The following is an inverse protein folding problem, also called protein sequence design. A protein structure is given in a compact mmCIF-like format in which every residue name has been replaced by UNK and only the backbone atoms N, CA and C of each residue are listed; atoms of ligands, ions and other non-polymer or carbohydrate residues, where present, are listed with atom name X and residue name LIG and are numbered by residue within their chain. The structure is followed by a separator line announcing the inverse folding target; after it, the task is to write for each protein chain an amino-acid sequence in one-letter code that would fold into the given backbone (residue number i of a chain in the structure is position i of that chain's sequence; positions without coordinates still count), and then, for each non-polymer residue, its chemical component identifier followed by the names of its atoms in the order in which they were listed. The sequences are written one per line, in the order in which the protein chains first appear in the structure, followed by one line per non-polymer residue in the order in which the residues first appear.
data_IF_942825162053
#
_entry.id   IF_942825162053
#
_cell.length_a   1.000
_cell.length_b   1.000
_cell.length_c   1.000
_cell.angle_alpha   90.00
_cell.angle_beta   90.00
_cell.angle_gamma   90.00
#
_symmetry.space_group_name_H-M   'P 1'
#
loop_
_entity.id
_entity.type
_entity.pdbx_description
1 polymer ?
#
# COMPACT_ATOMS: atom_id res chain seq x y z
N UNK A 1 -69.11 73.73 -12.30
CA UNK A 1 -67.93 73.78 -12.28
C UNK A 1 -67.08 73.84 -10.93
N UNK A 2 -66.38 73.09 -10.53
CA UNK A 2 -65.77 73.30 -9.48
C UNK A 2 -64.89 74.34 -9.42
N UNK A 3 -64.85 75.32 -8.19
CA UNK A 3 -64.51 76.62 -8.61
C UNK A 3 -63.09 76.88 -8.26
N UNK A 4 -62.16 77.68 -9.16
CA UNK A 4 -60.89 77.57 -9.46
C UNK A 4 -59.77 78.14 -8.23
N UNK A 5 -60.93 78.34 -7.49
CA UNK A 5 -60.39 78.88 -6.58
C UNK A 5 -60.05 77.85 -5.22
N UNK A 6 -61.12 76.97 -5.14
CA UNK A 6 -61.36 75.68 -4.39
C UNK A 6 -59.81 74.68 -4.68
N UNK A 7 -59.68 74.50 -6.06
CA UNK A 7 -58.16 74.21 -6.56
C UNK A 7 -56.62 74.71 -6.09
N UNK A 8 -57.04 75.83 -6.52
CA UNK A 8 -55.83 76.82 -5.88
C UNK A 8 -55.74 76.87 -4.71
N UNK A 9 -56.35 76.83 -3.77
CA UNK A 9 -56.46 76.00 -2.13
C UNK A 9 -55.81 74.87 -1.68
N UNK A 10 -56.11 73.82 -2.64
CA UNK A 10 -55.74 72.55 -2.37
C UNK A 10 -54.47 72.48 -2.93
N UNK A 11 -54.34 73.03 -3.95
CA UNK A 11 -52.42 73.25 -4.85
C UNK A 11 -51.92 73.75 -3.51
N UNK A 12 -52.11 74.84 -2.84
CA UNK A 12 -51.35 75.35 -2.01
C UNK A 12 -50.71 75.01 -0.28
N UNK A 13 -52.19 74.03 0.04
CA UNK A 13 -52.56 73.17 0.98
C UNK A 13 -51.01 71.89 0.98
N UNK A 14 -51.33 71.23 -0.69
CA UNK A 14 -50.36 70.36 -0.82
C UNK A 14 -48.95 70.59 -1.18
N UNK A 15 -48.66 71.74 -1.17
CA UNK A 15 -47.57 72.49 -1.63
C UNK A 15 -46.73 73.07 0.10
N UNK A 16 -47.26 73.28 0.68
CA UNK A 16 -46.69 73.37 2.24
C UNK A 16 -46.25 72.10 2.78
N UNK A 17 -47.85 70.30 2.78
CA UNK A 17 -47.92 69.26 3.07
C UNK A 17 -46.07 69.15 2.67
N UNK A 18 -45.74 69.21 1.32
CA UNK A 18 -44.57 68.37 0.46
C UNK A 18 -43.38 69.46 1.27
N UNK A 19 -43.37 70.35 1.55
CA UNK A 19 -42.50 71.53 2.26
C UNK A 19 -42.36 70.92 3.93
N UNK A 20 -43.23 70.65 4.46
CA UNK A 20 -43.17 70.31 5.51
C UNK A 20 -42.48 68.73 5.66
N UNK A 21 -42.93 67.78 4.53
CA UNK A 21 -42.40 66.36 4.24
C UNK A 21 -40.32 66.44 4.10
N UNK A 22 -40.58 67.36 3.07
CA UNK A 22 -38.70 67.74 2.88
C UNK A 22 -38.23 68.32 4.14
N UNK A 23 -39.02 68.80 5.03
CA UNK A 23 -38.04 69.44 6.19
C UNK A 23 -38.07 68.51 7.23
N UNK A 24 -39.21 67.77 7.72
CA UNK A 24 -39.09 66.14 8.39
C UNK A 24 -38.41 65.76 7.42
N UNK A 25 -38.03 64.98 6.31
CA UNK A 25 -36.71 64.23 5.79
C UNK A 25 -35.27 64.57 6.80
N UNK A 26 -35.09 66.14 5.80
CA UNK A 26 -33.99 67.00 6.27
C UNK A 26 -33.43 66.64 7.94
N UNK A 27 -35.08 66.95 8.47
CA UNK A 27 -34.80 67.09 10.34
C UNK A 27 -34.33 65.54 10.86
N UNK A 28 -35.01 64.20 9.95
CA UNK A 28 -34.62 62.79 10.42
C UNK A 28 -33.36 62.36 9.79
N UNK A 29 -32.78 63.37 8.83
CA UNK A 29 -31.46 62.66 8.30
C UNK A 29 -30.37 63.38 8.88
N UNK A 30 -29.99 64.07 10.42
CA UNK A 30 -29.08 64.77 10.55
C UNK A 30 -27.71 65.04 10.58
N UNK A 31 -27.31 63.83 9.49
CA UNK A 31 -26.25 63.21 8.52
C UNK A 31 -26.34 63.65 7.21
N UNK A 32 -26.13 64.47 6.99
CA UNK A 32 -26.02 65.81 6.06
C UNK A 32 -25.62 64.71 4.62
N UNK A 33 -26.08 65.07 3.23
CA UNK A 33 -25.51 64.40 2.29
C UNK A 33 -24.10 63.70 2.11
N UNK A 34 -23.60 63.71 2.59
CA UNK A 34 -21.85 63.17 2.63
C UNK A 34 -21.68 62.21 4.09
N UNK A 35 -22.46 61.27 4.15
CA UNK A 35 -22.53 60.60 5.50
C UNK A 35 -22.87 59.19 5.31
N UNK A 36 -21.73 58.21 4.70
CA UNK A 36 -21.82 56.64 5.06
C UNK A 36 -22.37 55.91 3.71
N UNK A 37 -23.74 56.33 2.98
CA UNK A 37 -24.48 55.73 2.10
C UNK A 37 -24.27 56.36 1.02
N UNK A 38 -23.10 56.17 0.42
CA UNK A 38 -23.14 56.69 -0.70
C UNK A 38 -23.14 55.08 -1.86
N UNK A 39 -24.32 54.75 -2.16
CA UNK A 39 -24.83 53.61 -2.68
C UNK A 39 -23.46 53.11 -3.79
N UNK A 40 -22.63 54.30 -4.32
CA UNK A 40 -21.38 53.91 -4.90
C UNK A 40 -20.51 53.36 -4.62
N UNK A 41 -19.91 53.93 -3.46
CA UNK A 41 -18.70 53.50 -1.96
C UNK A 41 -18.95 51.71 -1.95
N UNK A 42 -20.47 51.45 -1.90
CA UNK A 42 -20.57 50.17 -0.98
C UNK A 42 -21.03 49.07 -2.61
N UNK A 43 -21.30 49.92 -3.81
CA UNK A 43 -20.76 48.80 -4.67
C UNK A 43 -19.48 48.68 -5.14
N UNK A 44 -18.77 49.92 -5.04
CA UNK A 44 -17.18 49.37 -4.97
C UNK A 44 -16.71 48.48 -4.46
N UNK A 45 -17.30 48.80 -3.23
CA UNK A 45 -16.63 47.09 -1.88
C UNK A 45 -16.98 46.10 -2.30
N UNK A 46 -18.61 45.79 -2.43
CA UNK A 46 -18.89 44.56 -3.22
C UNK A 46 -18.36 44.06 -4.04
N UNK A 47 -17.90 45.19 -5.61
CA UNK A 47 -17.32 44.62 -6.34
C UNK A 47 -15.66 44.28 -6.22
N UNK A 48 -15.16 44.77 -4.78
CA UNK A 48 -13.69 44.58 -4.56
C UNK A 48 -13.55 42.96 -4.30
N UNK A 49 -14.81 43.10 -2.81
CA UNK A 49 -14.75 41.65 -2.15
C UNK A 49 -15.30 40.63 -3.11
N UNK A 50 -15.98 40.55 -4.36
CA UNK A 50 -16.49 39.63 -5.31
C UNK A 50 -14.99 39.44 -6.13
N UNK A 51 -14.27 40.42 -6.18
CA UNK A 51 -12.76 39.91 -7.03
C UNK A 51 -12.11 39.19 -6.06
N UNK A 52 -12.22 39.33 -4.57
CA UNK A 52 -11.25 38.92 -3.44
C UNK A 52 -11.98 37.52 -3.65
N UNK A 53 -13.02 37.43 -3.52
CA UNK A 53 -13.09 36.06 -3.04
C UNK A 53 -12.82 35.22 -4.57
N UNK A 54 -13.21 35.94 -5.85
CA UNK A 54 -12.35 34.72 -7.25
C UNK A 54 -10.80 34.18 -6.97
N UNK A 55 -10.54 35.37 -6.80
CA UNK A 55 -8.83 35.20 -6.59
C UNK A 55 -8.38 34.30 -5.30
N UNK A 56 -9.37 33.97 -4.30
CA UNK A 56 -9.46 33.18 -2.83
C UNK A 56 -10.07 31.67 -3.73
N UNK A 57 -10.70 31.91 -4.29
CA UNK A 57 -10.84 30.64 -5.16
C UNK A 57 -9.95 29.81 -6.50
N UNK A 58 -9.63 30.70 -7.04
CA UNK A 58 -9.22 29.82 -7.37
C UNK A 58 -7.32 29.65 -7.17
N UNK A 59 -6.97 30.32 -5.74
CA UNK A 59 -5.87 30.08 -5.14
C UNK A 59 -6.27 28.73 -4.60
N UNK A 60 -7.68 28.31 -4.21
CA UNK A 60 -7.48 26.99 -3.35
C UNK A 60 -7.96 25.58 -4.78
N UNK A 61 -8.24 26.32 -5.77
CA UNK A 61 -8.64 25.59 -6.51
C UNK A 61 -6.88 25.00 -7.41
N UNK A 62 -5.79 25.88 -7.57
CA UNK A 62 -4.80 25.83 -7.47
C UNK A 62 -3.70 24.66 -6.53
N UNK A 63 -4.14 25.23 -5.46
CA UNK A 63 -3.44 24.61 -4.20
C UNK A 63 -3.93 23.00 -4.10
N UNK A 64 -5.44 23.00 -4.83
CA UNK A 64 -5.93 21.19 -4.67
C UNK A 64 -5.20 20.48 -5.77
N UNK A 65 -4.98 21.37 -7.08
CA UNK A 65 -4.20 20.76 -7.91
C UNK A 65 -2.94 20.29 -7.71
N UNK A 66 -1.90 20.93 -6.84
CA UNK A 66 -0.27 20.82 -6.85
C UNK A 66 -0.67 19.69 -5.20
N UNK A 67 -1.33 19.58 -4.66
CA UNK A 67 -1.21 18.19 -3.69
C UNK A 67 -1.81 17.26 -4.07
N UNK A 68 -2.78 17.17 -5.01
CA UNK A 68 -2.99 15.92 -6.20
C UNK A 68 -2.23 15.53 -6.51
N UNK A 69 -1.72 15.95 -7.58
CA UNK A 69 0.05 15.69 -8.37
C UNK A 69 1.11 15.45 -7.43
N UNK A 70 1.35 15.97 -6.74
CA UNK A 70 2.38 15.47 -5.42
C UNK A 70 2.11 13.73 -4.60
N UNK A 71 0.24 13.67 -4.49
CA UNK A 71 -0.07 12.69 -3.90
C UNK A 71 -0.07 11.56 -5.14
N UNK A 72 -0.16 11.91 -6.36
CA UNK A 72 0.10 10.87 -7.47
C UNK A 72 1.59 10.64 -7.44
N UNK A 73 2.12 11.40 -7.55
CA UNK A 73 3.65 11.23 -7.88
C UNK A 73 4.32 10.27 -6.55
N UNK A 74 4.13 10.67 -5.46
CA UNK A 74 4.03 9.28 -4.59
C UNK A 74 3.68 7.90 -4.72
N UNK A 75 2.76 7.88 -4.89
CA UNK A 75 1.78 6.40 -5.19
C UNK A 75 2.43 6.01 -6.50
N UNK A 76 2.71 6.77 -7.71
CA UNK A 76 3.57 6.60 -8.66
C UNK A 76 5.21 5.61 -8.40
N UNK A 77 5.93 6.57 -7.71
CA UNK A 77 6.87 5.96 -6.50
C UNK A 77 7.01 4.54 -6.07
N UNK A 78 5.99 4.68 -5.44
CA UNK A 78 5.64 3.64 -4.46
C UNK A 78 5.49 2.05 -5.79
N UNK A 79 4.92 2.06 -6.79
CA UNK A 79 4.54 1.21 -7.28
C UNK A 79 5.67 0.70 -8.20
N UNK A 80 6.58 1.88 -8.51
CA UNK A 80 7.43 1.66 -9.15
C UNK A 80 8.64 0.47 -8.61
N UNK A 81 8.83 0.95 -7.28
CA UNK A 81 9.50 0.46 -6.43
C UNK A 81 8.81 -1.18 -5.99
N UNK A 82 7.52 -1.36 -5.62
CA UNK A 82 6.94 -2.75 -5.81
C UNK A 82 7.21 -3.73 -6.69
N UNK A 83 7.32 -2.89 -8.29
CA UNK A 83 7.50 -3.77 -9.55
C UNK A 83 8.73 -3.75 -9.27
N UNK A 84 9.83 -3.37 -8.93
CA UNK A 84 11.28 -3.21 -9.15
C UNK A 84 11.48 -4.63 -7.99
N UNK A 85 11.11 -4.68 -7.20
CA UNK A 85 11.30 -6.09 -5.92
C UNK A 85 10.60 -7.04 -6.22
N UNK A 86 9.44 -7.44 -7.37
CA UNK A 86 8.63 -8.18 -7.60
C UNK A 86 9.55 -8.82 -8.94
N UNK A 87 10.31 -7.98 -9.79
CA UNK A 87 10.95 -8.15 -11.14
C UNK A 87 12.50 -8.95 -10.47
N UNK A 88 13.13 -7.99 -9.46
CA UNK A 88 14.03 -9.01 -8.05
C UNK A 88 13.62 -10.33 -7.96
N UNK A 89 12.48 -10.58 -7.16
CA UNK A 89 11.76 -12.24 -6.68
C UNK A 89 12.06 -12.69 -8.04
N UNK A 90 11.16 -12.31 -8.76
CA UNK A 90 11.26 -13.13 -10.68
C UNK A 90 12.60 -13.83 -10.73
N UNK A 91 13.46 -12.95 -10.90
CA UNK A 91 15.30 -13.13 -11.36
C UNK A 91 15.32 -14.01 -10.47
N UNK A 92 15.43 -14.31 -8.87
CA UNK A 92 16.04 -15.22 -8.20
C UNK A 92 15.30 -16.52 -8.32
N UNK A 93 14.17 -16.16 -8.05
CA UNK A 93 13.15 -17.71 -8.54
C UNK A 93 13.72 -18.39 -9.59
N UNK A 94 14.02 -17.51 -11.05
CA UNK A 94 14.27 -17.95 -12.34
C UNK A 94 15.90 -18.70 -12.30
N UNK A 95 16.87 -18.04 -11.49
CA UNK A 95 18.44 -18.40 -11.14
C UNK A 95 18.24 -19.80 -10.25
N UNK A 96 17.12 -20.34 -9.36
CA UNK A 96 16.83 -20.77 -8.61
C UNK A 96 16.16 -22.25 -9.36
N UNK A 97 15.25 -22.23 -10.48
CA UNK A 97 14.83 -23.48 -11.37
C UNK A 97 16.29 -23.21 -12.22
N UNK A 98 17.01 -22.61 -13.11
CA UNK A 98 17.86 -23.42 -13.98
C UNK A 98 19.01 -23.65 -12.98
N UNK A 99 19.02 -23.56 -11.63
CA UNK A 99 20.13 -24.18 -10.76
C UNK A 99 19.63 -25.89 -10.58
N UNK A 100 18.75 -25.89 -10.42
CA UNK A 100 17.55 -27.52 -10.28
C UNK A 100 17.19 -27.75 -10.85
N UNK A 101 17.36 -27.19 -12.76
CA UNK A 101 17.59 -28.19 -14.19
C UNK A 101 18.90 -28.99 -14.09
N UNK A 102 19.92 -27.71 -13.61
CA UNK A 102 21.02 -28.57 -13.82
C UNK A 102 21.98 -29.94 -12.85
N UNK A 103 21.33 -29.36 -11.68
CA UNK A 103 21.52 -30.61 -10.68
C UNK A 103 20.75 -31.69 -11.26
N UNK A 104 19.16 -32.17 -11.39
CA UNK A 104 18.97 -32.71 -11.84
C UNK A 104 19.32 -33.52 -13.30
N UNK A 105 19.74 -32.35 -14.07
CA UNK A 105 20.25 -33.39 -15.32
C UNK A 105 21.90 -33.83 -14.97
N UNK A 106 22.19 -33.41 -14.02
CA UNK A 106 23.97 -33.94 -12.97
C UNK A 106 23.68 -35.46 -12.37
N UNK A 107 22.60 -35.51 -11.67
CA UNK A 107 22.09 -36.56 -11.37
C UNK A 107 21.58 -37.53 -12.31
N UNK A 108 21.09 -37.22 -13.52
CA UNK A 108 20.42 -37.76 -14.55
C UNK A 108 21.94 -39.08 -15.66
N UNK A 109 22.98 -38.05 -14.85
CA UNK A 109 23.98 -38.38 -15.74
C UNK A 109 24.36 -39.02 -14.87
N UNK A 110 25.40 -38.94 -13.60
CA UNK A 110 25.71 -39.70 -12.78
C UNK A 110 24.92 -41.01 -12.76
N UNK A 111 23.34 -41.18 -12.67
CA UNK A 111 22.76 -42.38 -12.09
C UNK A 111 22.22 -43.04 -13.28
N UNK A 112 22.19 -42.61 -14.51
CA UNK A 112 21.48 -43.12 -16.08
C UNK A 112 22.17 -44.44 -16.54
N UNK A 113 23.71 -44.37 -16.52
CA UNK A 113 24.12 -45.54 -16.46
C UNK A 113 24.05 -46.98 -15.97
N UNK A 114 24.01 -46.54 -14.59
CA UNK A 114 23.73 -47.30 -13.04
C UNK A 114 22.39 -48.65 -13.58
N UNK A 115 21.43 -47.04 -13.90
CA UNK A 115 19.95 -47.93 -14.23
C UNK A 115 20.07 -48.54 -15.04
N UNK A 116 20.35 -48.11 -16.90
CA UNK A 116 20.59 -48.90 -17.72
C UNK A 116 21.52 -50.16 -17.69
N UNK A 117 22.55 -50.49 -17.03
CA UNK A 117 23.28 -51.77 -16.72
C UNK A 117 21.99 -52.55 -15.67
N UNK A 118 21.92 -51.80 -14.83
CA UNK A 118 20.53 -52.42 -13.95
C UNK A 118 19.44 -53.51 -14.48
N UNK A 119 18.58 -52.55 -15.72
CA UNK A 119 17.92 -53.17 -16.42
C UNK A 119 18.63 -54.12 -17.63
N UNK A 120 19.41 -53.81 -18.24
CA UNK A 120 20.13 -55.17 -18.73
C UNK A 120 20.44 -56.40 -18.01
N UNK A 121 20.57 -56.21 -16.66
CA UNK A 121 21.23 -57.37 -16.22
C UNK A 121 19.35 -58.24 -15.38
N UNK A 122 18.38 -57.15 -15.23
CA UNK A 122 17.14 -57.85 -15.28
C UNK A 122 16.49 -58.38 -16.85
N UNK A 123 17.19 -57.58 -17.63
CA UNK A 123 16.26 -58.18 -19.17
C UNK A 123 17.25 -59.82 -19.34
N UNK A 124 18.24 -59.53 -18.42
CA UNK A 124 19.48 -61.27 -19.20
C UNK A 124 18.51 -61.87 -17.93
N UNK A 125 18.76 -62.00 -16.92
CA UNK A 125 18.19 -62.56 -16.10
C UNK A 125 16.96 -63.32 -16.27
N UNK A 126 15.55 -62.41 -16.79
CA UNK A 126 14.26 -63.11 -17.51
C UNK A 126 14.52 -63.69 -18.39
N UNK A 127 15.53 -63.73 -19.43
CA UNK A 127 15.50 -64.58 -20.51
C UNK A 127 16.32 -65.34 -19.86
N UNK A 128 17.23 -65.45 -19.10
CA UNK A 128 17.72 -67.11 -18.71
C UNK A 128 16.75 -67.86 -17.56
N UNK A 129 15.53 -67.11 -17.02
CA UNK A 129 14.81 -68.12 -16.73
C UNK A 129 13.90 -68.12 -17.76
N UNK A 130 13.46 -67.58 -18.59
CA UNK A 130 12.54 -68.28 -19.76
C UNK A 130 13.24 -69.33 -20.52
N UNK A 131 14.86 -69.25 -20.74
CA UNK A 131 15.37 -70.53 -21.17
C UNK A 131 15.69 -71.43 -20.48
N UNK A 132 15.02 -71.80 -19.35
CA UNK A 132 15.43 -73.00 -18.40
C UNK A 132 16.45 -72.81 -17.91
N UNK A 133 17.32 -71.87 -18.26
CA UNK A 133 19.10 -71.58 -17.92
C UNK A 133 19.02 -71.05 -16.70
N UNK A 134 18.13 -70.82 -15.82
CA UNK A 134 18.02 -70.18 -14.48
C UNK A 134 17.92 -71.52 -13.67
N UNK A 135 19.00 -72.33 -13.77
CA UNK A 135 19.92 -73.17 -12.71
C UNK A 135 19.88 -72.24 -11.31
N UNK A 136 18.95 -72.20 -10.39
CA UNK A 136 19.34 -72.05 -8.88
C UNK A 136 20.33 -72.17 -8.40
N UNK A 137 21.01 -71.25 -8.14
CA UNK A 137 22.86 -71.96 -7.85
C UNK A 137 22.43 -72.41 -6.63
N UNK A 138 22.66 -73.77 -6.95
CA UNK A 138 22.50 -74.48 -6.04
C UNK A 138 23.75 -74.19 -5.11
N UNK A 139 23.69 -73.78 -4.15
CA UNK A 139 25.21 -73.96 -2.90
C UNK A 139 25.44 -72.34 -2.89
N UNK A 140 25.69 -71.58 -3.95
CA UNK A 140 26.00 -70.16 -3.60
C UNK A 140 25.23 -69.50 -2.13
N UNK A 141 26.20 -70.55 -0.94
CA UNK A 141 25.59 -69.43 0.38
C UNK A 141 26.24 -68.56 0.65
N UNK A 142 24.86 -67.51 0.27
CA UNK A 142 25.14 -65.96 0.24
C UNK A 142 26.10 -64.70 1.42
N UNK A 143 27.41 -65.41 1.00
CA UNK A 143 27.87 -64.35 1.61
C UNK A 143 27.76 -63.16 1.34
N UNK A 144 26.98 -62.83 2.59
CA UNK A 144 26.62 -61.68 2.16
C UNK A 144 27.52 -60.29 1.73
N UNK A 145 27.12 -60.02 0.72
CA UNK A 145 28.71 -58.93 0.65
C UNK A 145 28.60 -58.00 1.60
N UNK A 146 29.85 -58.12 2.42
CA UNK A 146 30.20 -57.23 3.18
C UNK A 146 29.68 -55.57 3.61
N UNK A 147 28.94 -55.41 4.06
CA UNK A 147 27.85 -54.29 4.17
C UNK A 147 28.66 -53.31 3.52
N UNK A 148 28.10 -52.59 2.68
CA UNK A 148 29.33 -51.57 2.17
C UNK A 148 29.46 -50.48 3.28
N UNK A 149 31.15 -50.44 3.51
CA UNK A 149 31.29 -49.88 4.16
C UNK A 149 30.35 -48.16 4.81
N UNK A 150 29.42 -48.59 5.70
CA UNK A 150 28.59 -47.34 6.17
C UNK A 150 28.76 -45.96 5.07
N UNK A 151 28.13 -45.68 4.53
CA UNK A 151 28.12 -44.44 4.09
C UNK A 151 29.11 -43.47 4.68
N UNK A 152 30.38 -42.48 5.22
CA UNK A 152 30.92 -42.00 5.55
C UNK A 152 30.21 -41.23 6.23
N UNK A 153 29.55 -41.12 7.86
CA UNK A 153 28.73 -39.95 8.02
C UNK A 153 28.41 -38.66 7.03
N UNK A 154 27.22 -38.40 6.00
CA UNK A 154 27.23 -37.36 5.32
C UNK A 154 27.95 -36.38 6.15
N UNK A 155 29.10 -35.85 6.03
CA UNK A 155 29.54 -34.56 6.64
C UNK A 155 28.68 -33.57 5.88
N UNK A 156 27.67 -33.31 7.20
CA UNK A 156 26.52 -32.22 6.92
C UNK A 156 27.33 -31.47 5.79
N UNK A 157 27.01 -31.33 4.37
CA UNK A 157 27.17 -30.59 4.15
C UNK A 157 27.30 -29.25 4.22
N UNK A 158 27.68 -28.48 4.70
CA UNK A 158 27.33 -27.00 5.34
C UNK A 158 26.96 -26.13 4.00
N UNK A 159 25.41 -26.10 4.26
CA UNK A 159 25.56 -25.27 3.08
C UNK A 159 25.87 -24.62 2.64
N UNK A 160 26.12 -24.89 0.77
CA UNK A 160 27.09 -24.46 0.15
C UNK A 160 26.17 -23.27 0.35
N UNK A 161 26.31 -22.28 1.45
CA UNK A 161 26.19 -20.56 1.20
C UNK A 161 27.00 -20.08 -0.61
N UNK A 162 26.15 -19.71 -0.77
CA UNK A 162 26.46 -19.11 -2.41
C UNK A 162 27.19 -18.02 -2.23
N UNK A 163 28.68 -18.28 -2.15
CA UNK A 163 29.83 -17.02 -2.29
C UNK A 163 29.07 -16.52 -3.63
N UNK A 164 28.32 -15.36 -3.35
CA UNK A 164 28.51 -14.38 -3.90
C UNK A 164 29.63 -13.35 -4.07
N UNK A 165 30.08 -13.61 -4.81
CA UNK A 165 31.61 -12.95 -5.19
C UNK A 165 31.15 -11.91 -5.56
N UNK A 166 31.94 -11.13 -4.22
CA UNK A 166 32.54 -9.92 -4.75
C UNK A 166 32.42 -8.78 -5.97
N UNK A 167 31.39 -8.48 -5.82
CA UNK A 167 31.06 -6.78 -6.37
C UNK A 167 31.10 -5.57 -5.46
N UNK A 168 31.55 -5.66 -4.23
CA UNK A 168 32.48 -4.46 -3.62
C UNK A 168 33.83 -3.56 -4.54
N UNK A 169 33.16 -3.04 -4.79
CA UNK A 169 34.01 -1.94 -5.56
C UNK A 169 33.25 -0.51 -5.46
N UNK A 170 32.77 0.13 -4.61
CA UNK A 170 31.85 1.14 -4.74
C UNK A 170 30.76 1.43 -3.48
N UNK A 171 31.53 2.63 -2.65
CA UNK A 171 30.94 3.50 -1.73
C UNK A 171 29.99 2.65 -0.70
N UNK A 172 30.62 2.66 0.04
CA UNK A 172 30.52 3.06 1.59
C UNK A 172 29.89 3.90 2.25
N UNK A 173 28.51 4.45 1.41
CA UNK A 173 27.62 5.38 1.85
C UNK A 173 26.84 4.69 3.34
N UNK A 174 27.37 5.83 4.63
CA UNK A 174 27.02 4.84 6.06
C UNK A 174 25.53 5.10 5.80
N UNK A 175 24.43 4.39 5.91
CA UNK A 175 23.26 4.64 5.87
C UNK A 175 23.04 5.06 7.36
N UNK A 176 23.09 6.42 7.81
CA UNK A 176 22.67 7.03 8.66
C UNK A 176 21.17 6.65 8.64
N UNK A 177 21.13 6.07 9.92
CA UNK A 177 19.61 6.15 10.29
C UNK A 177 18.87 7.32 10.16
N UNK A 178 17.76 7.59 9.64
CA UNK A 178 16.93 8.52 9.81
C UNK A 178 16.48 8.98 11.30
N UNK A 179 17.10 9.93 11.73
CA UNK A 179 16.39 10.60 12.55
C UNK A 179 15.56 11.55 12.36
N UNK A 180 14.44 10.65 13.34
CA UNK A 180 13.30 11.63 12.81
C UNK A 180 13.59 12.97 12.75
N UNK A 181 12.45 13.69 12.42
CA UNK A 181 11.91 15.31 12.23
C UNK A 181 11.57 15.81 13.99
N UNK A 182 12.19 16.65 14.86
CA UNK A 182 12.22 16.71 16.15
C UNK A 182 10.94 17.03 16.48
N UNK A 183 9.98 16.89 17.24
CA UNK A 183 9.20 17.60 17.65
C UNK A 183 9.57 18.89 18.19
N UNK A 184 9.31 19.53 17.82
CA UNK A 184 8.85 21.37 18.82
C UNK A 184 8.18 21.52 19.73
N UNK A 185 8.72 22.13 20.65
CA UNK A 185 8.27 22.37 21.74
C UNK A 185 6.83 22.33 22.33
N UNK A 186 5.68 21.96 22.54
CA UNK A 186 4.63 21.95 22.89
C UNK A 186 5.12 22.99 24.33
N UNK A 187 3.71 24.00 24.10
CA UNK A 187 4.19 24.91 25.39
C UNK A 187 3.28 24.36 27.00
N UNK A 188 3.68 24.68 27.82
CA UNK A 188 3.61 24.52 29.28
C UNK A 188 2.03 24.11 29.52
N UNK A 189 1.86 22.46 30.06
CA UNK A 189 0.76 22.93 30.57
C UNK A 189 1.00 22.06 32.00
N UNK A 190 0.05 22.44 33.53
CA UNK A 190 0.82 21.58 34.65
C UNK A 190 0.01 20.54 35.00
N UNK A 191 1.67 19.73 35.20
CA UNK A 191 1.65 18.67 36.46
C UNK A 191 0.10 18.04 37.12
N UNK A 192 0.02 16.75 36.73
CA UNK A 192 -0.61 15.58 37.70
C UNK A 192 0.82 14.73 38.04
N UNK A 193 0.25 14.24 39.24
CA UNK A 193 1.54 13.28 39.65
C UNK A 193 1.37 11.45 39.41
N UNK A 194 2.71 11.22 39.09
CA UNK A 194 3.20 9.93 39.52
C UNK A 194 2.23 8.89 39.75
N UNK A 195 1.96 7.98 38.60
CA UNK A 195 2.03 6.59 38.85
C UNK A 195 2.97 5.32 38.25
N UNK A 196 4.04 5.01 39.34
CA UNK A 196 4.73 4.20 39.20
C UNK A 196 4.16 2.94 38.69
N UNK A 197 4.16 2.07 37.32
CA UNK A 197 4.45 0.91 37.49
C UNK A 197 5.33 0.03 36.94
N UNK A 198 5.87 -1.09 37.34
CA UNK A 198 7.27 -1.61 37.22
C UNK A 198 6.97 -2.08 36.04
N UNK A 199 8.16 -2.73 35.16
CA UNK A 199 8.53 -3.99 34.71
C UNK A 199 8.07 -4.97 34.30
N UNK A 200 7.61 -5.08 32.97
CA UNK A 200 7.69 -6.25 32.28
C UNK A 200 8.24 -5.97 30.67
N UNK A 201 9.21 -6.15 30.46
CA UNK A 201 9.77 -6.04 29.02
C UNK A 201 8.97 -7.24 27.86
N UNK A 202 8.82 -5.96 26.75
CA UNK A 202 8.37 -7.23 25.62
C UNK A 202 9.91 -7.58 24.72
N UNK A 203 10.85 -7.93 25.25
CA UNK A 203 11.68 -8.25 24.18
C UNK A 203 10.93 -9.73 23.06
N UNK A 204 9.34 -9.51 23.05
CA UNK A 204 9.08 -10.45 22.08
C UNK A 204 9.80 -10.90 20.95
N UNK A 205 10.70 -11.63 21.13
CA UNK A 205 11.01 -11.84 18.81
C UNK A 205 9.74 -11.78 18.25
N UNK A 206 9.67 -10.81 17.60
CA UNK A 206 8.45 -10.46 16.32
C UNK A 206 9.26 -11.62 15.44
N UNK A 207 8.28 -12.72 15.51
CA UNK A 207 8.47 -13.77 14.53
C UNK A 207 7.66 -13.15 13.28
N UNK A 208 8.99 -13.09 12.52
CA UNK A 208 8.72 -12.44 10.82
C UNK A 208 7.10 -13.20 10.67
N UNK A 209 6.05 -13.16 10.83
CA UNK A 209 5.10 -14.37 10.33
C UNK A 209 5.73 -13.77 8.64
N UNK A 210 5.98 -15.28 8.27
CA UNK A 210 5.94 -14.83 6.38
C UNK A 210 4.89 -14.56 5.87
N UNK A 211 5.16 -13.56 5.12
CA UNK A 211 4.09 -12.49 4.68
C UNK A 211 3.26 -13.95 3.51
N UNK A 212 3.93 -14.85 2.98
CA UNK A 212 3.00 -15.81 2.60
C UNK A 212 1.88 -16.55 3.46
N UNK A 213 2.32 -16.76 4.79
CA UNK A 213 1.75 -17.34 5.53
C UNK A 213 0.37 -16.39 5.68
N UNK A 214 0.65 -15.45 5.77
CA UNK A 214 -0.64 -14.16 6.19
C UNK A 214 -1.72 -14.40 4.60
N UNK A 215 -0.93 -14.53 3.51
CA UNK A 215 -1.82 -14.72 1.98
C UNK A 215 -2.55 -15.98 1.93
N UNK A 216 -1.87 -17.17 2.74
CA UNK A 216 -2.44 -18.21 2.70
C UNK A 216 -3.85 -18.15 4.03
N UNK A 217 -3.08 -17.94 4.93
CA UNK A 217 -4.30 -17.64 5.59
C UNK A 217 -5.86 -17.09 5.46
N UNK A 218 -5.21 -15.74 4.57
CA UNK A 218 -6.58 -14.81 3.97
C UNK A 218 -6.87 -15.94 2.74
N UNK A 219 -6.56 -16.27 2.09
CA UNK A 219 -7.14 -17.20 1.01
C UNK A 219 -7.78 -18.44 1.30
N UNK A 220 -7.67 -18.92 2.74
CA UNK A 220 -8.19 -19.89 3.26
C UNK A 220 -9.39 -19.17 4.12
N UNK A 221 -10.07 -17.95 4.68
CA UNK A 221 -10.79 -17.30 4.91
C UNK A 221 -11.51 -16.54 4.15
N UNK A 222 -11.31 -16.62 2.75
CA UNK A 222 -12.03 -15.97 1.49
C UNK A 222 -13.13 -17.14 1.31
N UNK A 223 -12.01 -18.27 0.62
CA UNK A 223 -12.92 -19.83 0.30
C UNK A 223 -13.71 -19.98 1.68
N UNK A 224 -13.49 -20.05 2.72
CA UNK A 224 -14.68 -20.14 3.65
C UNK A 224 -15.93 -19.64 3.52
N UNK A 225 -15.84 -18.57 2.98
CA UNK A 225 -16.53 -17.67 3.23
C UNK A 225 -17.70 -17.44 1.92
N UNK A 226 -17.10 -17.94 1.27
CA UNK A 226 -17.63 -18.45 -0.16
C UNK A 226 -18.69 -20.11 -0.20
N UNK A 227 -17.74 -20.81 0.58
CA UNK A 227 -18.68 -22.05 0.57
C UNK A 227 -20.46 -21.72 0.58
N UNK A 228 -21.40 -21.72 -0.31
CA UNK A 228 -22.71 -21.34 -0.14
C UNK A 228 -22.92 -22.51 0.95
N UNK A 229 -23.58 -22.00 2.05
CA UNK A 229 -24.31 -23.19 2.81
C UNK A 229 -24.83 -24.06 2.40
N UNK A 230 -24.49 -25.22 2.35
CA UNK A 230 -24.75 -26.86 1.55
C UNK A 230 -26.29 -26.13 2.23
N UNK A 231 -27.48 -26.04 1.01
CA UNK A 231 -28.71 -25.95 1.13
C UNK A 231 -29.33 -27.66 1.03
N UNK A 232 -29.01 -28.31 2.04
CA UNK A 232 -29.25 -29.66 2.23
C UNK A 232 -30.88 -28.89 3.13
N UNK A 233 -31.74 -29.46 1.99
CA UNK A 233 -33.26 -29.11 2.21
C UNK A 233 -33.87 -29.56 0.55
N UNK A 234 -34.66 -30.33 0.34
CA UNK A 234 -35.65 -30.64 -0.82
C UNK A 234 -35.37 -32.33 -1.47
N UNK A 235 -35.06 -33.16 -0.94
CA UNK A 235 -35.95 -33.99 -1.94
C UNK A 235 -36.72 -34.90 -0.58
N UNK A 236 -38.20 -34.96 -0.22
CA UNK A 236 -38.92 -35.30 -0.31
C UNK A 236 -39.42 -36.21 -1.61
#
# INVERSE_FOLDING_TARGET
MADVAVLRHELQEAETELELRDAELRACNPRGPGSCDDPVALHEEYRSLQAELGALQEQAKRGQSAAQETGQRQRMAGLEEELRQKCEVVRQLRQRELWFELQLRRQQEAHGDTLDALRDEAVALRQAVIMGQARRPAGARATAPAPAPAPAPLREAAPCVPCGGLGESGSRQQVTRPSAPGAGPAPAGPAGPAGLSAAAGPFAARAAQDPLMQLAQQLRSEAAARAPGSGESALE
#
